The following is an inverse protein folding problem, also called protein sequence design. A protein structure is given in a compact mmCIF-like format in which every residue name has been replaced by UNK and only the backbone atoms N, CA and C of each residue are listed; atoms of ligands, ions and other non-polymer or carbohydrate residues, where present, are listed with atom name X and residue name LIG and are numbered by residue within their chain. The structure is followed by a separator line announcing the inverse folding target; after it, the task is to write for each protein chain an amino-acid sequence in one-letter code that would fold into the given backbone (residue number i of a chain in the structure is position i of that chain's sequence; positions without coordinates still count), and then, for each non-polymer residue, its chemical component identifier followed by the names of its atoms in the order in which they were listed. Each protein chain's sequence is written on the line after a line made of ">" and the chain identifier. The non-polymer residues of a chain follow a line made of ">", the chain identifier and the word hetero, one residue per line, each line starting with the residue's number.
data_IF_594517514210
#
_entry.id   IF_594517514210
#
_cell.length_a   1.000
_cell.length_b   1.000
_cell.length_c   1.000
_cell.angle_alpha   90.00
_cell.angle_beta   90.00
_cell.angle_gamma   90.00
#
_symmetry.space_group_name_H-M   'P 1'
#
loop_
_entity.id
_entity.type
_entity.pdbx_description
1 polymer ?
#
# COMPACT_ATOMS: atom_id res chain seq x y z
N UNK A 1 1.44 -4.50 26.08
CA UNK A 1 1.29 -5.36 27.46
C UNK A 1 0.18 -5.47 27.58
N UNK A 2 -1.22 -4.64 27.54
CA UNK A 2 -2.54 -4.63 28.41
C UNK A 2 -3.08 -5.32 27.35
N UNK A 3 -2.64 -5.48 25.78
CA UNK A 3 -3.92 -6.02 25.13
C UNK A 3 -3.73 -7.56 24.99
N UNK A 4 -2.49 -8.11 26.16
CA UNK A 4 -2.20 -9.34 25.63
C UNK A 4 -2.92 -9.82 27.32
N UNK A 5 -3.76 -11.10 27.04
CA UNK A 5 -4.51 -11.98 28.08
C UNK A 5 -3.21 -12.75 29.21
N UNK A 6 -4.12 -12.73 30.64
CA UNK A 6 -3.00 -13.32 31.53
C UNK A 6 -2.65 -12.06 32.84
N UNK A 7 -1.86 -12.79 33.27
CA UNK A 7 -1.22 -12.00 34.62
C UNK A 7 -1.90 -11.28 35.44
N UNK A 8 -1.63 -10.43 36.49
CA UNK A 8 -1.78 -9.20 37.35
C UNK A 8 -1.60 -9.87 38.86
N UNK A 9 -1.56 -11.14 38.99
CA UNK A 9 -0.34 -11.49 40.24
C UNK A 9 1.29 -11.24 39.96
N UNK A 10 1.73 -10.67 41.14
CA UNK A 10 3.08 -10.57 40.98
C UNK A 10 3.73 -12.14 40.56
N UNK A 11 4.53 -12.40 39.61
CA UNK A 11 5.27 -13.85 39.75
C UNK A 11 6.09 -14.39 40.76
N UNK A 12 6.39 -13.70 41.52
CA UNK A 12 6.96 -14.08 43.12
C UNK A 12 7.27 -12.79 43.52
N UNK A 13 7.47 -12.79 45.09
CA UNK A 13 7.84 -11.85 46.29
C UNK A 13 8.93 -10.90 45.77
N UNK A 14 8.99 -9.77 45.78
CA UNK A 14 9.95 -8.57 45.66
C UNK A 14 11.86 -9.06 46.28
N UNK A 15 11.95 -9.89 47.45
CA UNK A 15 13.08 -10.46 47.81
C UNK A 15 13.05 -11.96 48.32
N UNK A 16 14.02 -12.22 48.60
CA UNK A 16 14.35 -13.71 49.04
C UNK A 16 14.41 -15.09 48.35
N UNK A 17 13.90 -14.78 47.22
CA UNK A 17 13.59 -15.96 45.96
C UNK A 17 14.64 -16.00 45.44
N UNK A 18 15.95 -15.28 45.10
CA UNK A 18 17.37 -15.52 44.25
C UNK A 18 17.28 -15.22 42.85
N UNK A 19 15.67 -14.80 42.42
CA UNK A 19 15.64 -14.70 40.98
C UNK A 19 15.36 -13.08 41.03
N UNK A 20 15.91 -12.54 39.51
CA UNK A 20 15.80 -11.20 39.25
C UNK A 20 14.16 -10.66 39.57
N UNK A 21 13.93 -9.46 39.48
CA UNK A 21 12.72 -8.85 40.31
C UNK A 21 11.65 -8.63 38.97
N UNK A 22 10.33 -9.17 39.04
CA UNK A 22 9.33 -9.65 38.46
C UNK A 22 8.02 -8.67 38.23
N UNK A 23 7.42 -7.96 37.41
CA UNK A 23 6.57 -7.19 38.24
C UNK A 23 5.11 -8.13 37.29
N UNK A 24 5.14 -8.44 36.66
CA UNK A 24 4.19 -9.46 35.82
C UNK A 24 4.43 -10.09 34.55
N UNK A 25 3.85 -11.54 34.27
CA UNK A 25 4.24 -12.40 33.23
C UNK A 25 4.19 -11.73 31.90
N UNK A 26 3.25 -10.94 31.90
CA UNK A 26 3.13 -10.23 30.79
C UNK A 26 4.06 -8.99 30.02
N UNK A 27 4.89 -8.38 30.31
CA UNK A 27 6.14 -7.86 30.14
C UNK A 27 6.98 -8.17 28.84
N UNK A 28 7.44 -7.44 28.67
CA UNK A 28 7.91 -7.49 26.76
C UNK A 28 9.15 -8.97 26.94
N UNK A 29 9.43 -8.55 27.74
CA UNK A 29 11.08 -9.48 27.92
C UNK A 29 10.79 -10.98 28.06
N UNK A 30 9.57 -11.25 28.24
CA UNK A 30 8.84 -12.85 29.14
C UNK A 30 8.29 -13.27 27.51
N UNK A 31 9.04 -14.53 27.11
CA UNK A 31 7.80 -15.45 25.55
C UNK A 31 6.35 -15.22 26.20
N UNK A 32 5.68 -14.85 25.34
CA UNK A 32 4.58 -14.80 25.04
C UNK A 32 3.86 -13.26 25.82
N UNK A 33 4.90 -12.31 25.97
CA UNK A 33 4.29 -10.83 26.48
C UNK A 33 4.07 -10.43 25.72
N UNK A 34 3.78 -8.91 25.83
CA UNK A 34 3.14 -7.33 25.17
C UNK A 34 4.60 -7.21 24.10
N UNK A 35 4.38 -6.80 22.76
CA UNK A 35 5.25 -6.12 22.24
C UNK A 35 5.09 -4.88 22.71
N UNK A 36 6.50 -4.11 22.91
CA UNK A 36 6.17 -2.93 23.13
C UNK A 36 5.65 -1.71 21.95
N UNK A 37 6.36 -1.79 21.20
CA UNK A 37 6.65 -0.94 19.85
C UNK A 37 5.92 -1.50 18.55
N UNK A 38 4.53 -2.42 18.69
CA UNK A 38 4.56 -3.34 17.97
C UNK A 38 3.25 -2.27 16.35
N UNK A 39 4.04 -2.66 15.06
CA UNK A 39 3.01 -1.94 14.57
C UNK A 39 1.49 -1.71 14.75
N UNK A 40 0.81 -0.45 14.06
CA UNK A 40 -0.89 -0.82 14.79
C UNK A 40 -1.17 -0.10 13.30
N UNK A 41 -2.83 -0.97 13.09
CA UNK A 41 -2.78 -0.07 11.57
C UNK A 41 -3.46 1.19 11.68
N UNK A 42 -2.70 1.92 10.54
CA UNK A 42 -2.92 3.30 10.66
C UNK A 42 -2.93 3.68 8.92
N UNK A 43 -3.78 4.56 8.74
CA UNK A 43 -3.78 5.38 7.59
C UNK A 43 -2.77 6.12 7.04
N UNK A 44 -2.40 6.08 5.74
CA UNK A 44 -0.99 6.93 5.27
C UNK A 44 -1.41 7.67 4.42
N UNK A 45 -2.53 7.66 3.82
CA UNK A 45 -3.21 8.88 3.13
C UNK A 45 -2.88 10.37 3.65
N UNK A 46 -2.36 11.00 2.77
CA UNK A 46 -2.53 12.64 2.83
C UNK A 46 -2.69 13.31 1.75
N UNK A 47 -3.04 14.46 1.91
CA UNK A 47 -4.13 15.10 0.73
C UNK A 47 -2.66 16.55 0.14
N UNK A 48 -3.21 16.62 -0.90
CA UNK A 48 -2.14 17.07 -1.73
C UNK A 48 -2.89 18.72 -1.79
N UNK A 49 -2.55 20.19 -2.31
CA UNK A 49 -3.45 21.13 -2.77
C UNK A 49 -3.88 21.02 -4.22
N UNK A 50 -5.65 20.95 -4.85
CA UNK A 50 -5.63 21.17 -5.70
C UNK A 50 -4.98 21.60 -7.17
N UNK A 51 -4.31 22.69 -7.03
CA UNK A 51 -3.15 23.21 -7.99
C UNK A 51 -2.06 22.30 -8.84
N UNK A 52 -1.30 21.55 -7.18
CA UNK A 52 -0.36 20.32 -7.08
C UNK A 52 -0.53 19.79 -8.35
N UNK A 53 -1.89 18.86 -8.16
CA UNK A 53 -2.80 17.48 -8.41
C UNK A 53 -2.68 17.62 -9.59
N UNK A 54 -3.45 19.08 -10.14
CA UNK A 54 -3.82 19.40 -11.77
C UNK A 54 -2.49 19.82 -12.62
N UNK A 55 -1.11 20.03 -11.75
CA UNK A 55 0.01 20.40 -12.32
C UNK A 55 0.32 19.03 -12.75
N UNK A 56 0.69 18.09 -11.54
CA UNK A 56 1.01 16.88 -11.74
C UNK A 56 0.68 16.42 -12.86
N UNK A 57 -0.64 15.86 -12.68
CA UNK A 57 -1.54 15.35 -14.52
C UNK A 57 -1.31 15.81 -15.59
N UNK A 58 -0.98 17.37 -15.87
CA UNK A 58 -0.56 17.82 -17.14
C UNK A 58 1.37 17.61 -17.53
N UNK A 59 2.08 17.73 -16.46
CA UNK A 59 2.85 17.24 -16.62
C UNK A 59 3.62 15.56 -16.93
N UNK A 60 2.75 14.68 -16.53
CA UNK A 60 2.88 13.50 -16.63
C UNK A 60 2.30 13.51 -18.02
N UNK A 61 0.93 13.97 -18.35
CA UNK A 61 0.59 13.88 -19.85
C UNK A 61 1.57 14.45 -20.95
N UNK A 62 2.46 15.36 -20.78
CA UNK A 62 3.33 16.39 -21.55
C UNK A 62 4.24 15.25 -21.89
N UNK A 63 5.15 14.86 -20.86
CA UNK A 63 6.36 14.05 -20.66
C UNK A 63 5.83 12.75 -21.84
N UNK A 64 4.68 12.40 -21.62
CA UNK A 64 3.91 11.00 -22.30
C UNK A 64 4.29 11.54 -24.18
N UNK A 65 3.37 12.86 -24.32
CA UNK A 65 3.49 13.14 -25.35
C UNK A 65 4.54 13.28 -26.11
N UNK A 66 5.91 13.95 -25.30
CA UNK A 66 7.00 14.51 -25.53
C UNK A 66 7.89 12.86 -26.25
N UNK A 67 7.61 11.88 -25.59
CA UNK A 67 8.14 10.56 -25.64
C UNK A 67 7.40 9.97 -26.77
N UNK A 68 6.42 10.60 -27.25
CA UNK A 68 5.25 10.47 -28.47
C UNK A 68 4.89 8.89 -28.15
N UNK A 69 4.63 8.35 -27.25
CA UNK A 69 3.36 7.74 -26.62
C UNK A 69 2.17 7.76 -26.27
N UNK A 70 1.93 8.72 -26.93
CA UNK A 70 0.08 9.57 -27.27
C UNK A 70 -0.27 9.21 -28.29
N UNK A 71 -1.01 8.48 -28.70
CA UNK A 71 -1.54 7.87 -29.95
C UNK A 71 -3.02 8.51 -29.90
N UNK A 72 -3.56 9.55 -30.87
CA UNK A 72 -4.72 10.31 -30.78
C UNK A 72 -5.36 9.17 -32.13
N UNK A 73 -6.51 8.74 -31.54
CA UNK A 73 -7.55 8.61 -32.93
C UNK A 73 -8.87 8.68 -32.94
N UNK A 74 -9.00 9.45 -33.63
CA UNK A 74 -10.71 10.28 -34.53
C UNK A 74 -12.19 9.09 -33.72
N UNK A 75 -11.69 8.09 -33.67
CA UNK A 75 -12.72 7.23 -33.25
C UNK A 75 -12.71 5.48 -33.81
N UNK A 76 -12.84 5.08 -32.08
CA UNK A 76 -13.25 3.91 -32.07
C UNK A 76 -14.27 3.20 -32.36
N UNK A 77 -14.66 2.52 -33.59
CA UNK A 77 -15.77 2.13 -34.19
C UNK A 77 -15.41 0.33 -34.25
N UNK A 78 -15.83 -0.54 -33.10
CA UNK A 78 -15.53 -1.63 -33.05
C UNK A 78 -17.54 -2.52 -33.92
N UNK A 79 -17.82 -2.82 -34.36
CA UNK A 79 -19.51 -3.41 -34.85
C UNK A 79 -19.52 -4.78 -33.94
N UNK A 80 -18.17 -5.25 -33.47
CA UNK A 80 -18.53 -6.40 -32.79
C UNK A 80 -17.98 -6.40 -30.87
N UNK A 81 -18.33 -6.56 -30.17
CA UNK A 81 -17.60 -6.26 -28.77
C UNK A 81 -17.10 -7.91 -28.33
N UNK A 82 -15.84 -7.37 -29.14
CA UNK A 82 -14.57 -8.80 -29.22
C UNK A 82 -13.62 -8.61 -28.99
N UNK A 83 -12.75 -9.31 -28.30
CA UNK A 83 -10.95 -9.49 -27.54
C UNK A 83 -10.24 -9.45 -28.97
N UNK A 84 -10.50 -10.35 -29.64
CA UNK A 84 -10.06 -10.56 -30.85
C UNK A 84 -9.80 -9.50 -32.11
N UNK A 85 -10.79 -8.34 -32.67
CA UNK A 85 -10.62 -7.62 -33.38
C UNK A 85 -9.99 -6.59 -32.69
N UNK A 86 -10.29 -6.22 -31.22
CA UNK A 86 -9.49 -4.81 -30.70
C UNK A 86 -8.30 -5.13 -30.56
N UNK A 87 -7.70 -6.66 -29.94
CA UNK A 87 -6.17 -6.87 -29.90
C UNK A 87 -5.62 -6.85 -31.60
N UNK A 88 -6.63 -6.94 -32.71
CA UNK A 88 -5.77 -6.62 -33.82
C UNK A 88 -5.66 -5.26 -34.20
N UNK A 89 -6.80 -4.15 -33.92
CA UNK A 89 -6.54 -3.11 -33.73
C UNK A 89 -5.33 -2.63 -32.87
N UNK A 90 -5.11 -2.69 -31.50
CA UNK A 90 -4.04 -1.88 -30.98
C UNK A 90 -2.49 -2.92 -32.42
N UNK A 91 -2.82 -3.88 -32.47
CA UNK A 91 -1.48 -4.48 -32.91
C UNK A 91 -0.89 -3.43 -34.45
N UNK A 92 -2.17 -3.19 -35.25
CA UNK A 92 -2.38 -2.26 -35.94
C UNK A 92 -1.45 -0.44 -35.84
N UNK A 93 -1.55 -0.08 -34.66
CA UNK A 93 -1.19 0.95 -34.11
C UNK A 93 0.21 0.34 -33.30
N UNK A 94 1.11 -0.68 -33.50
CA UNK A 94 2.04 -0.08 -32.72
C UNK A 94 2.24 -0.62 -31.32
N UNK A 95 1.44 -0.91 -30.77
CA UNK A 95 1.16 -0.66 -29.39
C UNK A 95 1.81 -2.47 -28.79
N UNK A 96 3.37 -1.91 -28.65
CA UNK A 96 3.96 -2.91 -27.53
C UNK A 96 4.11 -3.03 -26.28
N UNK A 97 3.20 -3.20 -25.40
CA UNK A 97 3.44 -2.88 -23.77
C UNK A 97 2.20 -2.67 -23.23
N UNK A 98 2.26 -1.93 -22.38
CA UNK A 98 0.89 -1.93 -21.43
C UNK A 98 0.61 -0.51 -21.52
N UNK A 99 -0.55 -0.60 -21.98
CA UNK A 99 -1.65 0.30 -22.63
C UNK A 99 -2.51 1.03 -21.95
N UNK A 100 -2.65 2.12 -22.00
CA UNK A 100 -3.96 3.38 -21.31
C UNK A 100 -5.05 2.91 -22.56
N UNK A 101 -6.07 2.84 -22.35
CA UNK A 101 -7.31 3.21 -23.71
C UNK A 101 -8.46 4.07 -22.94
N UNK A 102 -8.41 5.31 -22.94
CA UNK A 102 -9.03 6.53 -22.67
C UNK A 102 -10.39 6.73 -23.79
#
# INVERSE_FOLDING_TARGET
>A
RAEVSGGGRKPWRQKGTGRARAGSTRAPQWTHGGVAFAPKPRDYSYTLNKKIRRIAIKSALSAKAADNAILVIDGLKIDEIKTKPFAEFLGKLGVEGKAMVV
#
